data_IF_574342402372
#
_entry.id   IF_574342402372
#
_cell.length_a   1.000
_cell.length_b   1.000
_cell.length_c   1.000
_cell.angle_alpha   90.00
_cell.angle_beta   90.00
_cell.angle_gamma   90.00
#
_symmetry.space_group_name_H-M   'P 1'
#
loop_
_entity.id
_entity.type
_entity.pdbx_description
1 polymer ?
#
# COMPACT_ATOMS: atom_id res chain seq x y z
N UNK A 1 -24.75 4.57 12.43
CA UNK A 1 -24.35 4.70 11.31
C UNK A 1 -23.74 3.47 10.93
N UNK A 2 -23.79 3.36 9.52
CA UNK A 2 -22.75 2.33 8.92
C UNK A 2 -21.09 3.50 9.22
N UNK A 3 -20.49 2.56 9.91
CA UNK A 3 -19.15 3.11 9.92
C UNK A 3 -18.45 3.51 8.53
N UNK A 4 -17.41 4.83 8.02
CA UNK A 4 -17.21 4.35 6.31
C UNK A 4 -16.27 3.79 6.10
N UNK A 5 -15.70 2.71 7.22
CA UNK A 5 -15.19 1.31 7.07
C UNK A 5 -15.93 0.25 6.16
N UNK A 6 -17.02 -0.26 6.93
CA UNK A 6 -17.87 -0.84 6.44
C UNK A 6 -18.59 -0.50 4.75
N UNK A 7 -18.62 0.65 4.56
CA UNK A 7 -19.14 1.00 3.22
C UNK A 7 -18.12 0.62 2.21
N UNK A 8 -16.72 0.82 2.40
CA UNK A 8 -15.30 0.30 1.69
C UNK A 8 -15.73 -0.56 1.20
N UNK A 9 -15.44 -1.87 2.58
CA UNK A 9 -15.52 -3.69 2.23
C UNK A 9 -16.62 -3.81 1.74
N UNK A 10 -17.80 -3.07 1.73
CA UNK A 10 -19.13 -3.77 1.38
C UNK A 10 -18.97 -3.29 -0.10
N UNK A 11 -18.58 -2.12 -0.66
CA UNK A 11 -18.61 -1.96 -2.07
C UNK A 11 -17.68 -2.83 -2.51
N UNK A 12 -16.62 -2.89 -2.32
CA UNK A 12 -15.36 -3.99 -2.93
C UNK A 12 -16.31 -5.39 -2.63
N UNK A 13 -16.62 -5.52 -1.56
CA UNK A 13 -17.37 -7.55 -1.46
C UNK A 13 -18.39 -7.22 -2.81
N UNK A 14 -19.30 -6.37 -2.82
CA UNK A 14 -20.47 -6.17 -4.41
C UNK A 14 -19.83 -6.32 -5.52
N UNK A 15 -18.92 -5.45 -6.13
CA UNK A 15 -17.98 -5.97 -7.32
C UNK A 15 -17.24 -6.98 -7.11
N UNK A 16 -16.74 -7.81 -6.33
CA UNK A 16 -16.38 -8.89 -6.20
C UNK A 16 -17.25 -9.95 -6.81
N UNK A 17 -18.69 -9.85 -5.95
CA UNK A 17 -20.30 -10.66 -6.26
C UNK A 17 -20.63 -10.56 -7.37
N UNK A 18 -20.58 -9.31 -8.09
CA UNK A 18 -20.75 -9.33 -9.46
C UNK A 18 -20.29 -9.62 -10.62
N UNK A 19 -19.00 -9.31 -10.56
CA UNK A 19 -17.58 -9.84 -11.03
C UNK A 19 -17.85 -11.70 -11.59
N UNK A 20 -17.67 -12.14 -10.45
CA UNK A 20 -18.10 -13.89 -10.56
C UNK A 20 -19.09 -14.10 -10.16
N UNK A 21 -20.15 -13.86 -10.29
CA UNK A 21 -21.61 -14.22 -10.51
C UNK A 21 -21.95 -15.15 -9.00
N UNK A 22 -21.26 -15.20 -8.01
CA UNK A 22 -21.36 -15.91 -7.10
C UNK A 22 -21.47 -15.19 -5.60
N UNK A 23 -21.72 -15.76 -4.51
CA UNK A 23 -21.71 -14.67 -3.10
C UNK A 23 -20.23 -15.04 -2.71
N UNK A 24 -19.97 -13.66 -1.81
CA UNK A 24 -17.86 -14.10 -1.28
C UNK A 24 -18.06 -15.49 -0.71
N UNK A 25 -18.88 -15.99 -0.02
CA UNK A 25 -19.03 -17.46 0.97
C UNK A 25 -18.74 -18.26 -0.47
N UNK A 26 -19.81 -17.94 -1.55
CA UNK A 26 -19.60 -19.24 -2.18
C UNK A 26 -18.22 -19.53 -3.43
N UNK A 27 -17.70 -17.75 -3.40
CA UNK A 27 -16.41 -17.72 -4.65
C UNK A 27 -15.37 -18.13 -3.48
N UNK A 28 -15.21 -18.03 -2.15
CA UNK A 28 -14.08 -18.74 -1.38
C UNK A 28 -14.29 -20.58 -1.47
N UNK A 29 -15.28 -20.91 -1.15
CA UNK A 29 -15.60 -22.59 -0.93
C UNK A 29 -15.54 -23.31 -2.46
N UNK A 30 -15.48 -22.40 -3.44
CA UNK A 30 -15.41 -23.03 -4.68
C UNK A 30 -13.38 -22.57 -5.36
N UNK A 31 -12.86 -21.13 -4.82
CA UNK A 31 -11.86 -21.32 -5.23
C UNK A 31 -10.93 -22.16 -4.38
N UNK A 32 -11.20 -22.85 -3.26
CA UNK A 32 -10.58 -23.83 -2.51
C UNK A 32 -10.62 -25.15 -3.04
N UNK A 33 -11.98 -25.75 -3.29
CA UNK A 33 -11.79 -26.76 -4.08
C UNK A 33 -11.21 -26.53 -5.20
N UNK A 34 -10.88 -25.86 -6.10
CA UNK A 34 -10.23 -26.08 -7.44
C UNK A 34 -9.53 -25.09 -7.82
N UNK A 35 -8.27 -24.80 -7.08
CA UNK A 35 -7.87 -23.69 -6.90
C UNK A 35 -7.06 -22.71 -8.36
N UNK A 36 -6.33 -24.29 -9.11
CA UNK A 36 -6.39 -23.90 -10.36
C UNK A 36 -7.10 -23.65 -11.51
N UNK A 37 -8.56 -24.04 -11.67
CA UNK A 37 -10.04 -23.38 -12.48
C UNK A 37 -10.22 -21.92 -11.75
N UNK A 38 -10.07 -21.73 -11.04
CA UNK A 38 -10.36 -20.36 -10.23
C UNK A 38 -9.12 -19.13 -9.52
N UNK A 39 -7.80 -19.67 -10.34
CA UNK A 39 -6.82 -18.98 -10.28
C UNK A 39 -6.99 -16.92 -9.73
N UNK A 40 -7.65 -16.55 -10.83
CA UNK A 40 -8.26 -15.05 -10.49
C UNK A 40 -8.61 -14.70 -9.41
N UNK A 41 -9.70 -15.61 -8.99
CA UNK A 41 -10.49 -15.17 -7.97
C UNK A 41 -10.09 -15.61 -6.66
N UNK A 42 -8.73 -16.33 -6.48
CA UNK A 42 -8.04 -16.70 -5.39
C UNK A 42 -7.49 -15.59 -5.60
N UNK A 43 -6.56 -14.82 -6.39
CA UNK A 43 -6.10 -13.86 -6.47
C UNK A 43 -6.91 -12.44 -5.63
N UNK A 44 -7.68 -12.37 -6.54
CA UNK A 44 -8.82 -11.62 -5.78
C UNK A 44 -9.09 -11.56 -4.38
N UNK A 45 -9.26 -12.88 -4.40
CA UNK A 45 -10.19 -13.33 -2.74
C UNK A 45 -8.75 -12.60 -1.33
N UNK A 46 -7.14 -13.08 -2.31
CA UNK A 46 -6.05 -12.88 -1.38
C UNK A 46 -5.98 -11.24 -1.07
N UNK A 47 -6.33 -10.64 -2.16
CA UNK A 47 -6.27 -9.17 -2.39
C UNK A 47 -7.00 -8.29 -1.02
N UNK A 48 -8.37 -8.89 -1.72
CA UNK A 48 -9.51 -8.79 -0.92
C UNK A 48 -9.65 -8.79 0.89
N UNK A 49 -8.50 -9.48 1.46
CA UNK A 49 -8.10 -10.29 2.63
C UNK A 49 -6.76 -9.37 2.97
N UNK A 50 -6.28 -8.84 2.15
CA UNK A 50 -5.15 -7.70 2.79
C UNK A 50 -6.20 -6.21 2.57
N UNK A 51 -6.76 -5.84 2.27
CA UNK A 51 -7.93 -4.73 2.00
C UNK A 51 -8.40 -5.25 3.76
N UNK A 52 -9.35 -5.96 4.16
CA UNK A 52 -9.80 -6.29 5.01
C UNK A 52 -9.11 -5.89 7.03
N UNK A 53 -7.16 -6.56 6.83
CA UNK A 53 -6.42 -6.26 7.27
C UNK A 53 -6.13 -4.79 7.52
N UNK A 54 -6.23 -4.20 6.26
CA UNK A 54 -5.51 -2.95 6.60
C UNK A 54 -6.35 -1.88 6.88
N UNK A 55 -7.87 -2.44 6.48
CA UNK A 55 -8.80 -1.85 6.91
C UNK A 55 -9.12 -1.72 8.90
N UNK A 56 -8.84 -2.82 8.94
CA UNK A 56 -9.01 -2.72 10.38
C UNK A 56 -7.70 -2.61 11.32
N UNK A 57 -6.89 -2.32 10.82
CA UNK A 57 -5.41 -1.58 10.91
C UNK A 57 -5.45 0.08 11.14
N UNK A 58 -6.65 0.35 10.34
CA UNK A 58 -6.50 1.94 9.83
C UNK A 58 -7.39 2.27 11.60
N UNK A 59 -8.56 1.52 11.69
CA UNK A 59 -10.08 1.77 12.60
C UNK A 59 -8.68 1.96 14.46
N UNK A 60 -8.00 0.88 14.10
CA UNK A 60 -7.14 0.66 15.25
C UNK A 60 -6.31 2.00 15.59
N UNK A 61 -5.89 2.59 14.30
CA UNK A 61 -4.67 3.62 14.55
C UNK A 61 -5.50 5.14 14.71
N UNK A 62 -7.27 5.18 14.51
CA UNK A 62 -8.10 6.32 14.60
C UNK A 62 -7.83 5.67 16.10
N UNK A 63 -8.56 5.12 16.29
CA UNK A 63 -8.80 5.16 17.97
C UNK A 63 -8.09 5.10 18.68
N UNK A 64 -6.97 4.61 18.29
CA UNK A 64 -5.71 5.26 19.61
C UNK A 64 -5.08 6.85 19.29
N UNK A 65 -6.14 7.08 18.11
CA UNK A 65 -5.43 8.52 17.29
C UNK A 65 -6.63 9.97 18.74
N UNK A 66 -8.35 8.94 18.87
CA UNK A 66 -9.06 10.02 19.13
C UNK A 66 -9.23 9.34 21.05
N UNK A 67 -8.50 8.59 21.50
CA UNK A 67 -7.80 7.94 22.82
C UNK A 67 -6.67 9.09 23.05
N UNK A 68 -5.74 9.73 22.43
CA UNK A 68 -4.50 10.15 22.39
C UNK A 68 -5.17 12.23 22.58
N UNK A 69 -5.90 12.22 21.68
CA UNK A 69 -6.46 13.26 21.92
C UNK A 69 -7.45 14.18 22.93
N UNK A 70 -8.40 12.88 23.24
CA UNK A 70 -9.06 13.24 24.10
C UNK A 70 -10.63 14.41 23.74
N UNK A 71 -11.60 14.53 24.26
CA UNK A 71 -12.66 15.40 24.11
C UNK A 71 -12.27 16.59 24.06
N UNK A 72 -11.25 17.70 24.25
CA UNK A 72 -10.63 18.83 24.52
C UNK A 72 -9.99 19.47 23.50
N UNK A 73 -10.48 20.28 22.55
CA UNK A 73 -9.73 20.62 21.31
C UNK A 73 -8.24 21.89 22.28
N UNK A 74 -7.11 21.41 21.15
CA UNK A 74 -5.80 22.10 21.71
C UNK A 74 -5.41 21.49 20.16
N UNK A 75 -3.54 22.00 20.88
CA UNK A 75 -2.57 22.25 19.95
C UNK A 75 -2.24 20.65 19.87
N UNK A 76 -1.80 19.62 19.53
CA UNK A 76 -1.40 18.70 19.12
C UNK A 76 -0.13 18.66 19.17
N UNK A 77 0.36 17.49 20.38
CA UNK A 77 2.02 17.52 20.89
C UNK A 77 2.41 16.50 19.52
N UNK A 78 3.98 16.73 19.84
CA UNK A 78 4.51 16.08 18.66
C UNK A 78 4.51 13.50 18.68
N UNK A 79 3.85 13.85 20.13
CA UNK A 79 3.08 11.94 20.11
C UNK A 79 2.12 12.05 19.53
N UNK A 80 0.67 12.90 19.58
CA UNK A 80 -0.25 12.57 18.80
C UNK A 80 -0.51 13.26 17.25
N UNK A 81 0.73 14.03 17.15
CA UNK A 81 1.26 14.09 15.52
C UNK A 81 1.65 12.49 14.59
N UNK A 82 2.42 11.90 15.45
CA UNK A 82 3.11 10.87 15.55
C UNK A 82 1.94 10.02 15.25
N UNK A 83 1.04 10.12 16.05
CA UNK A 83 -0.03 8.67 15.98
C UNK A 83 -1.65 9.22 14.48
N UNK A 84 -1.63 10.89 14.73
CA UNK A 84 -2.19 11.42 12.90
C UNK A 84 -1.25 10.67 11.81
N UNK A 85 -0.01 10.92 11.94
CA UNK A 85 0.45 10.63 11.07
C UNK A 85 0.67 8.98 10.50
N UNK A 86 0.36 8.24 11.67
CA UNK A 86 -0.09 7.08 11.43
C UNK A 86 -0.98 6.05 10.75
N UNK A 87 -2.36 7.05 11.13
CA UNK A 87 -3.47 7.14 10.97
C UNK A 87 -3.33 7.26 9.08
N UNK A 88 -2.78 8.09 8.61
CA UNK A 88 -2.72 8.81 7.07
C UNK A 88 -2.09 7.52 6.14
N UNK A 89 -0.88 6.92 7.41
CA UNK A 89 -0.32 5.91 6.43
C UNK A 89 -1.47 4.54 6.13
N UNK A 90 -1.80 4.04 7.47
CA UNK A 90 -3.30 3.49 7.10
C UNK A 90 -4.01 3.52 6.07
N UNK A 91 -4.44 4.59 5.99
CA UNK A 91 -5.28 5.15 5.33
C UNK A 91 -4.86 4.94 3.65
N UNK A 92 -3.16 5.39 3.56
CA UNK A 92 -2.71 5.18 1.91
C UNK A 92 -2.39 3.75 1.78
N UNK A 93 -2.27 2.74 2.83
CA UNK A 93 -2.48 1.34 2.14
C UNK A 93 -3.70 0.84 2.25
N UNK A 94 -4.73 1.12 2.67
CA UNK A 94 -5.72 0.46 2.46
C UNK A 94 -6.22 1.29 1.33
N UNK A 95 -5.96 2.34 0.59
CA UNK A 95 -6.37 2.94 -0.78
C UNK A 95 -5.75 2.17 -1.96
N UNK A 96 -4.35 1.64 -1.85
CA UNK A 96 -3.74 1.11 -1.84
C UNK A 96 -4.11 -0.73 -2.75
N UNK A 97 -4.79 -0.92 -1.28
CA UNK A 97 -5.14 -2.17 -1.78
C UNK A 97 -6.80 -2.22 -2.03
N UNK A 98 -7.24 -1.39 -2.26
CA UNK A 98 -8.44 -1.13 -2.67
C UNK A 98 -8.49 -0.87 -4.04
N UNK A 99 -7.47 -0.17 -4.64
CA UNK A 99 -7.34 0.09 -5.86
C UNK A 99 -7.01 -1.05 -6.77
N UNK A 100 -5.92 -1.95 -6.07
CA UNK A 100 -5.36 -3.04 -6.36
C UNK A 100 -6.61 -4.22 -6.49
N UNK A 101 -7.16 -4.37 -6.03
CA UNK A 101 -8.55 -5.27 -6.29
C UNK A 101 -9.52 -4.96 -7.52
N UNK A 102 -9.84 -3.13 -7.41
CA UNK A 102 -10.41 -2.76 -8.67
C UNK A 102 -10.12 -3.10 -9.68
N UNK A 103 -8.55 -2.78 -9.95
CA UNK A 103 -7.82 -3.24 -10.98
C UNK A 103 -8.03 -5.19 -11.37
N UNK A 104 -7.86 -6.10 -10.56
CA UNK A 104 -8.04 -7.12 -10.66
C UNK A 104 -9.60 -7.71 -11.34
N UNK A 105 -10.44 -6.83 -10.97
CA UNK A 105 -11.99 -6.82 -11.42
C UNK A 105 -12.11 -6.17 -12.33
N UNK A 106 -11.47 -5.77 -13.44
CA UNK A 106 -11.50 -5.08 -14.62
C UNK A 106 -11.11 -6.19 -15.58
N UNK A 107 -12.15 -5.76 -16.34
CA UNK A 107 -11.77 -6.90 -17.45
C UNK A 107 -10.72 -6.27 -18.68
N UNK A 108 -10.50 -4.94 -18.61
CA UNK A 108 -9.99 -4.40 -19.79
C UNK A 108 -8.33 -4.27 -18.94
N UNK A 109 -8.10 -4.29 -17.68
CA UNK A 109 -7.09 -4.50 -17.56
C UNK A 109 -6.87 -5.87 -17.67
N UNK A 110 -6.84 -7.11 -17.78
CA UNK A 110 -6.33 -8.23 -18.08
C UNK A 110 -5.27 -7.77 -19.49
N UNK A 111 -6.15 -7.24 -20.54
CA UNK A 111 -6.08 -6.93 -22.08
C UNK A 111 -4.64 -6.04 -21.74
N UNK A 112 -4.25 -5.37 -20.38
CA UNK A 112 -2.81 -4.65 -20.72
C UNK A 112 -1.72 -4.82 -19.67
N UNK A 113 -2.20 -5.82 -18.45
CA UNK A 113 -1.15 -6.31 -17.95
C UNK A 113 -0.35 -6.98 -18.58
N UNK A 114 1.37 -6.00 -17.90
CA UNK A 114 2.60 -6.55 -18.12
C UNK A 114 2.81 -7.80 -16.94
N UNK A 115 3.29 -8.89 -17.50
CA UNK A 115 4.10 -9.53 -15.77
C UNK A 115 5.18 -8.92 -14.96
N UNK A 116 4.70 -8.21 -14.24
CA UNK A 116 5.52 -7.83 -13.15
C UNK A 116 5.22 -6.23 -12.50
N UNK A 117 4.21 -5.84 -12.78
CA UNK A 117 4.24 -4.11 -12.84
C UNK A 117 3.48 -3.86 -11.01
N UNK A 118 2.81 -5.73 -10.51
CA UNK A 118 3.00 -5.15 -9.42
C UNK A 118 3.48 -6.09 -8.28
N UNK A 119 4.81 -6.54 -8.75
CA UNK A 119 5.87 -7.12 -8.00
C UNK A 119 6.77 -5.65 -6.85
N UNK A 120 6.43 -4.65 -7.37
CA UNK A 120 6.98 -3.22 -6.94
C UNK A 120 6.29 -2.84 -5.96
N UNK A 121 4.73 -3.09 -5.81
CA UNK A 121 3.97 -2.43 -4.62
C UNK A 121 4.19 -3.35 -3.56
N UNK A 122 4.46 -4.48 -4.00
CA UNK A 122 4.83 -5.27 -3.12
C UNK A 122 6.25 -5.08 -1.94
N UNK A 123 7.02 -4.04 -2.48
CA UNK A 123 7.81 -4.14 -2.09
C UNK A 123 8.41 -2.63 -1.04
N UNK A 124 6.86 -1.95 -1.22
CA UNK A 124 6.75 -0.55 -0.87
C UNK A 124 6.38 -0.70 0.35
N UNK A 125 5.53 -2.04 1.01
CA UNK A 125 5.35 -2.18 2.43
C UNK A 125 6.76 -2.59 3.31
N UNK A 126 6.98 -2.80 2.71
CA UNK A 126 8.79 -3.10 3.49
C UNK A 126 9.86 -1.91 3.67
N UNK A 127 9.96 -0.70 4.59
CA UNK A 127 10.53 -0.22 5.13
C UNK A 127 10.52 1.57 4.23
N UNK A 128 10.23 2.54 5.32
CA UNK A 128 10.70 3.62 4.61
C UNK A 128 12.30 3.67 4.81
N UNK A 129 13.10 3.56 3.89
CA UNK A 129 13.79 3.87 3.39
C UNK A 129 14.27 5.38 3.28
N UNK A 130 14.72 6.17 4.37
CA UNK A 130 15.05 7.52 4.66
C UNK A 130 15.91 7.45 3.80
N UNK A 131 15.63 8.48 2.88
CA UNK A 131 16.89 8.39 1.37
C UNK A 131 17.12 9.99 2.27
N UNK A 132 18.71 9.50 2.93
CA UNK A 132 19.48 10.65 3.50
C UNK A 132 20.42 10.86 2.47
N UNK A 133 19.70 12.04 1.61
CA UNK A 133 20.57 12.98 1.14
C UNK A 133 21.62 13.59 1.62
N UNK A 134 22.68 13.04 1.64
CA UNK A 134 23.99 13.22 2.02
C UNK A 134 24.55 14.20 0.72
N UNK A 135 24.84 15.20 0.74
CA UNK A 135 25.48 15.79 -0.09
C UNK A 135 26.99 15.12 -0.49
N UNK A 136 27.13 14.87 -1.46
CA UNK A 136 28.67 14.09 -1.85
C UNK A 136 29.74 15.64 -1.87
N UNK A 137 30.24 15.46 -0.90
CA UNK A 137 32.08 16.15 -0.74
C UNK A 137 32.76 15.62 -1.91
N UNK A 138 33.16 16.54 -2.55
CA UNK A 138 33.98 16.36 -3.79
C UNK A 138 35.23 16.71 -3.03
N UNK A 139 36.41 15.78 -3.37
CA UNK A 139 37.56 16.02 -3.04
C UNK A 139 38.10 17.12 -3.95
N UNK A 140 38.75 18.06 -3.36
CA UNK A 140 39.28 19.13 -4.03
C UNK A 140 40.77 18.85 -4.98
N UNK A 141 40.62 19.46 -6.24
CA UNK A 141 41.98 19.25 -6.68
C UNK A 141 42.89 20.15 -6.57
N UNK A 142 44.35 19.15 -5.93
CA UNK A 142 45.68 19.84 -5.55
C UNK A 142 45.98 20.69 -7.34
N UNK A 143 47.14 22.47 -6.72
CA UNK A 143 47.54 22.84 -7.64
C UNK A 143 48.12 22.02 -8.69
N UNK A 144 48.08 22.59 -10.00
CA UNK A 144 49.39 22.16 -11.30
C UNK A 144 50.85 21.92 -10.90
N UNK A 145 51.76 21.42 -10.56
CA UNK A 145 52.92 21.62 -10.54
C UNK A 145 53.84 21.04 -11.61
N UNK A 146 54.45 21.96 -12.25
CA UNK A 146 55.15 22.02 -13.91
C UNK A 146 56.77 21.06 -13.23
N UNK A 147 56.54 20.28 -14.34
CA UNK A 147 58.48 19.83 -14.38
C UNK A 147 58.77 19.23 -15.82
N UNK A 148 59.56 20.38 -16.48
CA UNK A 148 60.06 19.83 -17.79
C UNK A 148 61.00 18.30 -17.46
N UNK A 149 61.06 17.57 -19.07
CA UNK A 149 62.40 16.75 -18.95
C UNK A 149 62.83 16.14 -19.83
N UNK A 150 62.50 16.43 -21.40
CA UNK A 150 63.01 16.14 -22.33
C UNK A 150 63.99 14.39 -22.72
N UNK A 151 63.26 14.62 -24.20
CA UNK A 151 64.12 13.28 -24.85
C UNK A 151 64.72 14.35 -26.00
N UNK A 152 66.32 14.30 -26.65
CA UNK A 152 66.98 15.05 -27.72
C UNK A 152 67.71 16.30 -26.87
#
# INVERSE_FOLDING_TARGET
MPDGADEVLEAVAQQIEERFRMSLPELRRAAAAAPDDHQQAAEVLRWYGHLQRDQAALEQSEDALLDAIGPAPGELSDAQMALAHRVNVAVAMRDGRAMVVRHLLDPEAARTSFPGAWRFAARSAGRPSASTTSPAVRPAAGPPGAARGRAR
#
